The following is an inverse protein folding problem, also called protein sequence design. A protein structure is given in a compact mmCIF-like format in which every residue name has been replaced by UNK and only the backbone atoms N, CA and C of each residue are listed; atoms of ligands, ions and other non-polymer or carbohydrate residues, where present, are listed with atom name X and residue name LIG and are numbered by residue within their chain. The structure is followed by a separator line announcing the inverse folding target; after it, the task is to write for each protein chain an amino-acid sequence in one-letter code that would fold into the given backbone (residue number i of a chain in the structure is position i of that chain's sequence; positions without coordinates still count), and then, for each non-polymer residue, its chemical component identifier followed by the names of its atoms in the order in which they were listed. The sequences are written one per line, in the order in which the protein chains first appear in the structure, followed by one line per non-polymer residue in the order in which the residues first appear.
data_IF_251197951559
#
_entry.id   IF_251197951559
#
_cell.length_a   1.000
_cell.length_b   1.000
_cell.length_c   1.000
_cell.angle_alpha   90.00
_cell.angle_beta   90.00
_cell.angle_gamma   90.00
#
_symmetry.space_group_name_H-M   'P 1'
#
loop_
_entity.id
_entity.type
_entity.pdbx_description
1 polymer ?
#
# COMPACT_ATOMS: atom_id res chain seq x y z
N UNK A 1 12.55 4.11 19.60
CA UNK A 1 13.46 4.17 18.33
C UNK A 1 14.39 5.59 17.88
N UNK A 2 15.27 4.95 17.57
CA UNK A 2 16.74 5.49 17.22
C UNK A 2 16.21 6.75 16.14
N UNK A 3 17.15 8.16 16.40
CA UNK A 3 16.87 8.82 15.04
C UNK A 3 16.74 8.91 13.46
N UNK A 4 18.32 7.31 13.51
CA UNK A 4 18.25 6.13 12.39
C UNK A 4 16.55 6.08 12.33
N UNK A 5 16.28 5.61 13.00
CA UNK A 5 15.05 4.20 12.78
C UNK A 5 13.80 5.23 12.43
N UNK A 6 13.43 6.66 12.70
CA UNK A 6 12.53 7.18 12.50
C UNK A 6 12.71 7.54 11.33
N UNK A 7 13.30 7.85 11.02
CA UNK A 7 13.95 8.42 9.58
C UNK A 7 13.87 7.49 8.65
N UNK A 8 13.83 5.85 8.52
CA UNK A 8 14.17 4.61 7.87
C UNK A 8 12.87 4.33 7.86
N UNK A 9 11.50 4.60 8.81
CA UNK A 9 10.33 4.51 8.93
C UNK A 9 9.58 5.66 7.71
N UNK A 10 9.82 6.81 7.72
CA UNK A 10 9.39 7.67 7.19
C UNK A 10 9.88 7.47 5.64
N UNK A 11 11.03 6.98 5.03
CA UNK A 11 11.26 6.58 4.25
C UNK A 11 10.54 5.85 3.53
N UNK A 12 9.91 4.14 4.09
CA UNK A 12 9.19 3.31 3.79
C UNK A 12 7.98 4.05 3.79
N UNK A 13 7.24 4.86 4.58
CA UNK A 13 6.00 5.63 4.37
C UNK A 13 6.23 6.34 3.08
N UNK A 14 7.13 7.30 3.03
CA UNK A 14 7.00 8.05 1.34
C UNK A 14 7.09 7.26 0.31
N UNK A 15 8.27 5.93 0.51
CA UNK A 15 8.45 5.09 -0.64
C UNK A 15 6.59 4.41 -1.00
N UNK A 16 6.23 4.27 0.00
CA UNK A 16 4.82 3.13 -0.11
C UNK A 16 3.76 4.13 -0.76
N UNK A 17 4.22 5.51 -0.29
CA UNK A 17 2.94 6.66 -0.99
C UNK A 17 1.96 6.51 0.26
N UNK A 18 2.30 6.20 1.27
CA UNK A 18 1.26 5.99 2.60
C UNK A 18 1.32 7.35 3.04
N UNK A 19 0.14 7.75 4.23
CA UNK A 19 -0.32 9.19 4.44
C UNK A 19 0.35 8.69 6.17
N UNK A 20 -0.08 7.14 6.21
CA UNK A 20 0.18 7.22 7.88
C UNK A 20 1.37 6.06 7.85
N UNK A 21 2.12 5.56 8.96
CA UNK A 21 3.35 4.68 8.60
C UNK A 21 1.72 3.15 9.02
N UNK A 22 2.64 2.32 7.86
CA UNK A 22 1.97 1.05 8.26
C UNK A 22 1.66 0.39 9.08
N UNK A 23 1.45 0.03 10.25
CA UNK A 23 1.61 -0.84 11.28
C UNK A 23 2.22 -2.00 11.37
N UNK A 24 2.61 -3.13 10.18
CA UNK A 24 3.97 -4.13 10.24
C UNK A 24 5.24 -3.08 9.99
N UNK A 25 5.22 -2.12 9.62
CA UNK A 25 6.17 -1.70 9.01
C UNK A 25 7.19 -0.68 10.86
N UNK A 26 5.63 -0.10 11.91
CA UNK A 26 6.09 0.05 12.94
C UNK A 26 6.25 -1.23 14.05
N UNK A 27 5.67 -2.30 13.56
CA UNK A 27 5.88 -3.14 14.51
C UNK A 27 7.55 -4.25 14.25
N UNK A 28 7.92 -4.04 13.20
CA UNK A 28 8.89 -4.28 12.75
C UNK A 28 10.38 -3.52 13.48
N UNK A 29 10.11 -2.22 13.62
CA UNK A 29 11.23 -1.66 13.82
C UNK A 29 11.16 -1.46 15.80
N UNK A 30 10.07 -1.83 16.04
CA UNK A 30 9.78 -2.04 17.81
C UNK A 30 10.64 -3.38 18.03
N UNK A 31 9.95 -4.43 17.40
CA UNK A 31 10.55 -5.97 17.57
C UNK A 31 11.44 -5.91 17.34
N UNK A 32 12.58 -5.42 15.84
CA UNK A 32 13.66 -5.73 15.31
C UNK A 32 14.57 -4.72 15.39
N UNK A 33 14.64 -3.89 16.82
CA UNK A 33 15.30 -2.35 15.96
C UNK A 33 16.92 -2.66 15.28
N UNK A 34 17.32 -1.77 14.32
CA UNK A 34 18.52 -2.18 13.53
C UNK A 34 18.11 -2.39 12.32
N UNK A 35 16.92 -3.29 12.11
CA UNK A 35 16.48 -4.38 11.10
C UNK A 35 16.31 -3.70 9.98
N UNK A 36 15.48 -2.35 10.04
CA UNK A 36 14.62 -1.72 8.75
C UNK A 36 15.81 -0.93 8.43
N UNK A 37 16.82 -0.45 9.16
CA UNK A 37 17.92 0.32 8.90
C UNK A 37 18.94 -0.77 7.83
N UNK A 38 19.21 -1.52 8.29
CA UNK A 38 19.70 -2.86 7.20
C UNK A 38 19.16 -3.34 5.95
N UNK A 39 17.63 -3.36 5.95
CA UNK A 39 17.32 -4.00 4.44
C UNK A 39 16.78 -2.60 3.80
N UNK A 40 16.42 -1.57 4.20
CA UNK A 40 15.54 -0.52 3.73
C UNK A 40 16.66 -0.16 2.19
N UNK A 41 17.92 0.06 2.33
CA UNK A 41 18.92 0.71 1.46
C UNK A 41 19.03 -0.62 0.64
N UNK A 42 18.83 -2.13 0.60
CA UNK A 42 18.64 -2.63 -0.34
C UNK A 42 17.46 -3.29 -1.33
N UNK A 43 16.36 -2.42 -0.74
CA UNK A 43 15.03 -2.88 -1.31
C UNK A 43 14.55 -1.38 -1.80
N UNK A 44 14.79 -0.45 -1.13
CA UNK A 44 14.50 1.36 -1.59
C UNK A 44 14.21 1.26 -3.03
N UNK A 45 15.29 1.08 -4.01
CA UNK A 45 15.28 1.52 -5.02
C UNK A 45 14.17 0.31 -5.99
N UNK A 46 13.89 -0.97 -5.69
CA UNK A 46 12.46 -1.85 -6.03
C UNK A 46 10.89 -1.03 -5.70
N UNK A 47 11.33 -0.51 -4.44
CA UNK A 47 10.04 -0.21 -4.17
C UNK A 47 9.70 0.92 -4.76
N UNK A 48 10.39 1.57 -4.85
CA UNK A 48 10.25 3.08 -5.85
C UNK A 48 10.41 2.97 -7.55
N UNK A 49 10.41 1.69 -8.16
CA UNK A 49 10.11 1.49 -9.27
C UNK A 49 8.83 1.83 -9.89
N UNK A 50 8.68 1.75 -10.89
CA UNK A 50 6.93 2.13 -11.60
C UNK A 50 6.69 0.55 -11.34
N UNK A 51 7.60 -0.35 -11.79
CA UNK A 51 7.17 -1.37 -12.07
C UNK A 51 6.64 -2.38 -10.57
N UNK A 52 7.22 -1.91 -9.62
CA UNK A 52 6.76 -2.18 -7.87
C UNK A 52 5.26 -1.51 -7.95
N UNK A 53 5.02 -0.68 -8.04
CA UNK A 53 3.94 -0.18 -8.01
C UNK A 53 2.96 -0.31 -9.07
N UNK A 54 3.05 -1.07 -10.68
CA UNK A 54 2.52 -2.03 -11.18
C UNK A 54 1.85 -3.04 -10.77
N UNK A 55 3.18 -3.68 -10.02
CA UNK A 55 2.65 -5.09 -9.20
C UNK A 55 1.60 -5.18 -8.50
N UNK A 56 1.98 -3.84 -7.16
CA UNK A 56 1.08 -3.86 -6.35
C UNK A 56 -0.55 -3.04 -7.19
N UNK A 57 -0.56 -2.77 -8.04
CA UNK A 57 -2.02 -2.44 -8.44
C UNK A 57 -2.66 -3.17 -9.30
N UNK A 58 -1.88 -4.23 -9.74
CA UNK A 58 -2.19 -5.72 -10.33
C UNK A 58 -2.32 -6.52 -9.27
N UNK A 59 -1.99 -6.26 -8.02
CA UNK A 59 -2.81 -6.97 -6.47
C UNK A 59 -4.12 -6.61 -6.35
N UNK A 60 -4.24 -5.32 -6.69
CA UNK A 60 -5.54 -4.39 -5.81
C UNK A 60 -6.08 -4.62 -7.32
N UNK A 61 -6.29 -5.03 -8.81
CA UNK A 61 -7.05 -5.60 -9.63
C UNK A 61 -7.54 -7.17 -9.23
N UNK A 62 -6.97 -7.95 -9.19
CA UNK A 62 -7.04 -9.42 -8.57
C UNK A 62 -8.08 -9.51 -7.73
N UNK A 63 -7.51 -8.59 -6.55
CA UNK A 63 -8.46 -9.11 -4.92
C UNK A 63 -9.80 -8.65 -5.10
N UNK A 64 -10.19 -7.14 -5.94
CA UNK A 64 -11.26 -6.95 -6.46
C UNK A 64 -12.14 -7.98 -7.32
N UNK A 65 -11.39 -8.52 -8.19
CA UNK A 65 -12.31 -9.53 -9.39
C UNK A 65 -12.52 -10.59 -8.70
N UNK A 66 -11.85 -11.07 -7.47
CA UNK A 66 -11.97 -12.31 -6.20
C UNK A 66 -13.47 -12.10 -5.67
N UNK A 67 -13.37 -10.60 -5.11
CA UNK A 67 -14.45 -10.16 -4.29
C UNK A 67 -16.06 -9.88 -5.02
N UNK A 68 -15.71 -9.49 -5.90
CA UNK A 68 -16.96 -8.98 -7.33
C UNK A 68 -17.40 -10.60 -7.31
N UNK A 69 -16.73 -11.88 -7.47
CA UNK A 69 -16.92 -13.38 -8.25
C UNK A 69 -17.57 -14.10 -6.94
N UNK A 70 -17.67 -13.30 -5.43
CA UNK A 70 -17.73 -14.40 -4.25
C UNK A 70 -18.62 -13.65 -3.44
N UNK A 71 -18.45 -11.96 -2.93
CA UNK A 71 -19.42 -11.51 -2.36
C UNK A 71 -20.41 -10.39 -2.76
N UNK A 72 -21.37 -10.50 -2.35
CA UNK A 72 -22.40 -9.51 -2.88
C UNK A 72 -22.26 -8.50 -1.33
N UNK A 73 -22.04 -7.11 -1.86
CA UNK A 73 -21.75 -6.14 -0.96
C UNK A 73 -23.12 -5.63 -0.91
N UNK A 74 -23.82 -6.20 0.37
CA UNK A 74 -24.86 -5.67 0.85
C UNK A 74 -24.80 -4.05 1.83
N UNK A 75 -23.79 -3.50 1.57
CA UNK A 75 -23.96 -1.79 2.08
C UNK A 75 -23.66 -1.08 0.89
N UNK A 76 -24.41 -0.22 0.60
CA UNK A 76 -24.46 0.89 -0.39
C UNK A 76 -24.38 2.28 0.65
N UNK A 77 -24.02 3.12 -0.45
CA UNK A 77 -24.00 4.45 0.42
C UNK A 77 -25.01 4.87 0.17
N UNK A 78 -26.46 4.87 -0.55
CA UNK A 78 -27.40 5.45 -0.36
C UNK A 78 -27.65 4.35 1.54
N UNK A 79 -27.08 3.35 1.63
CA UNK A 79 -27.84 2.70 2.47
C UNK A 79 -27.14 3.55 3.89
N UNK A 80 -25.98 3.97 3.86
CA UNK A 80 -25.32 4.35 4.63
C UNK A 80 -26.00 5.78 4.83
N UNK A 81 -26.26 6.92 3.79
CA UNK A 81 -26.96 8.05 4.01
C UNK A 81 -28.34 7.79 4.80
N UNK A 82 -29.51 6.66 4.20
CA UNK A 82 -31.16 6.67 4.84
C UNK A 82 -30.65 5.90 6.79
N UNK A 83 -29.06 5.02 6.68
CA UNK A 83 -28.88 5.14 8.11
C UNK A 83 -28.60 6.23 9.31
N UNK A 84 -28.73 7.87 8.34
CA UNK A 84 -28.03 8.83 8.83
C UNK A 84 -26.76 9.46 9.01
N UNK A 85 -26.14 8.55 8.20
CA UNK A 85 -24.50 9.10 7.81
C UNK A 85 -24.52 10.60 7.02
N UNK A 86 -23.91 11.63 7.23
CA UNK A 86 -23.76 12.85 6.43
C UNK A 86 -23.20 11.95 5.12
N UNK A 87 -23.68 12.73 4.11
CA UNK A 87 -23.20 12.37 2.88
C UNK A 87 -21.70 12.87 2.41
N UNK A 88 -21.52 14.47 3.20
CA UNK A 88 -19.83 14.06 3.55
C UNK A 88 -19.24 13.33 4.20
N UNK A 89 -19.59 12.55 5.41
CA UNK A 89 -19.04 11.64 6.04
C UNK A 89 -18.50 10.31 5.09
N UNK A 90 -19.61 9.57 4.36
CA UNK A 90 -19.82 9.14 3.24
C UNK A 90 -18.38 9.12 2.35
N UNK A 91 -18.62 10.66 2.25
CA UNK A 91 -17.23 10.44 0.74
C UNK A 91 -15.74 10.87 1.78
N UNK A 92 -15.99 10.76 2.94
CA UNK A 92 -14.86 11.09 3.46
C UNK A 92 -14.23 9.43 4.00
N UNK A 93 -15.54 8.38 4.55
CA UNK A 93 -15.06 7.43 4.41
C UNK A 93 -14.32 6.60 3.20
N UNK A 94 -14.93 6.99 1.88
CA UNK A 94 -14.70 6.12 0.86
C UNK A 94 -13.56 6.79 0.41
N UNK A 95 -13.02 7.57 0.77
CA UNK A 95 -11.72 8.20 0.42
C UNK A 95 -10.37 7.63 1.50
N UNK A 96 -11.21 7.07 2.81
CA UNK A 96 -10.18 6.31 3.34
C UNK A 96 -9.98 4.90 2.78
N UNK A 97 -10.96 4.14 2.30
CA UNK A 97 -11.21 2.80 1.94
C UNK A 97 -10.20 3.08 0.81
N UNK A 98 -10.24 4.43 -0.09
CA UNK A 98 -9.96 3.69 -1.39
C UNK A 98 -8.11 4.19 -0.61
N UNK A 99 -8.14 4.90 -0.27
CA UNK A 99 -6.18 4.60 0.32
C UNK A 99 -5.58 3.35 0.54
N UNK A 100 -6.85 2.67 1.47
CA UNK A 100 -6.19 1.26 2.31
C UNK A 100 -6.24 0.50 1.11
N UNK A 101 -6.81 0.11 0.14
CA UNK A 101 -7.15 -0.66 -1.05
C UNK A 101 -5.95 -0.43 -2.23
N UNK A 102 -5.11 0.99 -2.02
CA UNK A 102 -4.34 1.76 -2.79
C UNK A 102 -2.47 0.89 -2.19
N UNK A 103 -2.65 1.68 -0.72
CA UNK A 103 -1.21 1.35 0.12
C UNK A 103 -1.28 -0.33 0.61
N UNK A 104 -2.46 -0.62 0.78
CA UNK A 104 -2.02 -2.55 1.20
C UNK A 104 -1.60 -3.81 0.33
N UNK A 105 -1.39 -3.50 -1.17
CA UNK A 105 -0.89 -4.15 -1.65
C UNK A 105 0.65 -4.08 -1.80
N UNK A 106 0.97 -2.86 -1.78
CA UNK A 106 2.27 -2.16 -2.07
C UNK A 106 3.28 -2.76 -0.47
N UNK A 107 2.30 -2.94 0.22
CA UNK A 107 2.60 -3.31 1.51
C UNK A 107 2.98 -4.94 1.43
N UNK A 108 1.93 -5.44 1.06
CA UNK A 108 1.78 -6.80 1.03
C UNK A 108 3.08 -7.83 0.07
N UNK A 109 3.47 -6.82 -1.03
CA UNK A 109 4.46 -6.95 -2.18
C UNK A 109 6.30 -7.00 -0.97
N UNK A 110 6.38 -5.92 -0.31
CA UNK A 110 7.09 -5.57 0.33
C UNK A 110 7.70 -6.57 1.32
N UNK A 111 6.74 -6.82 1.87
CA UNK A 111 6.64 -7.99 3.38
C UNK A 111 6.69 -9.48 2.36
N UNK A 112 6.38 -9.29 1.73
CA UNK A 112 6.59 -10.99 0.72
C UNK A 112 8.24 -10.86 0.64
N UNK A 113 8.59 -9.84 -0.14
CA UNK A 113 10.06 -9.86 -0.79
C UNK A 113 10.93 -10.07 0.65
N UNK A 114 10.49 -9.32 2.05
CA UNK A 114 11.29 -9.61 3.24
C UNK A 114 11.25 -11.08 3.72
N UNK A 115 10.06 -11.96 3.75
CA UNK A 115 9.77 -13.38 3.94
C UNK A 115 10.70 -14.12 3.17
N UNK A 116 10.50 -14.18 2.05
CA UNK A 116 11.37 -15.39 0.77
C UNK A 116 13.09 -14.24 1.07
N UNK A 117 13.30 -13.71 1.28
CA UNK A 117 14.77 -13.54 1.50
C UNK A 117 15.37 -13.77 2.89
N UNK A 118 14.37 -14.00 4.06
CA UNK A 118 14.84 -15.16 5.04
C UNK A 118 15.14 -16.82 4.82
N UNK A 119 14.56 -16.91 3.85
CA UNK A 119 14.53 -18.28 3.19
C UNK A 119 15.37 -18.77 1.64
N UNK A 120 16.09 -17.89 1.58
CA UNK A 120 16.77 -17.74 -0.30
C UNK A 120 18.07 -16.81 0.00
N UNK A 121 18.46 -17.61 -1.09
CA UNK A 121 19.94 -16.73 -1.51
C UNK A 121 19.87 -15.53 -2.05
N UNK A 122 18.23 -16.17 -3.05
CA UNK A 122 18.17 -14.50 -3.94
C UNK A 122 16.79 -14.26 -4.08
N UNK A 123 16.35 -13.36 -4.00
CA UNK A 123 15.15 -12.87 -4.06
C UNK A 123 14.97 -11.60 -4.83
N UNK A 124 14.14 -11.99 -6.14
CA UNK A 124 13.80 -10.95 -7.34
C UNK A 124 14.80 -11.11 -8.93
N UNK A 125 15.18 -9.68 -9.58
CA UNK A 125 15.96 -9.80 -10.65
C UNK A 125 15.17 -9.90 -11.62
N UNK A 126 14.09 -10.06 -11.93
CA UNK A 126 12.68 -9.86 -12.82
C UNK A 126 12.03 -8.55 -12.95
N UNK A 127 12.61 -7.58 -12.24
CA UNK A 127 11.57 -6.32 -12.13
C UNK A 127 11.91 -5.69 -13.10
N UNK A 128 10.71 -5.31 -14.31
CA UNK A 128 10.59 -4.35 -15.53
C UNK A 128 10.81 -2.82 -14.83
N UNK A 129 11.73 -2.33 -15.37
CA UNK A 129 12.58 -0.59 -15.32
C UNK A 129 11.14 -0.23 -15.57
N UNK A 130 10.31 -0.46 -16.66
CA UNK A 130 9.38 0.42 -17.41
C UNK A 130 8.20 -0.09 -16.77
N UNK A 131 7.14 0.53 -16.95
CA UNK A 131 5.19 0.60 -16.18
C UNK A 131 4.78 -0.19 -16.76
N UNK A 132 4.18 -1.31 -16.63
CA UNK A 132 2.97 -1.73 -17.56
C UNK A 132 2.12 -0.66 -18.13
N UNK A 133 0.93 -1.23 -18.73
CA UNK A 133 0.09 -0.49 -19.25
C UNK A 133 -0.99 -0.47 -18.25
N UNK A 134 -1.30 0.95 -18.03
CA UNK A 134 -1.94 1.73 -17.10
C UNK A 134 -3.37 1.30 -17.10
N UNK A 135 -4.30 0.49 -16.55
CA UNK A 135 -5.38 0.63 -16.58
C UNK A 135 -5.96 1.72 -15.99
N UNK A 136 -7.84 2.05 -16.17
CA UNK A 136 -8.42 3.08 -16.44
C UNK A 136 -8.22 3.51 -14.38
N UNK A 137 -8.25 2.39 -13.87
CA UNK A 137 -9.21 2.31 -12.67
C UNK A 137 -7.75 2.81 -11.67
N UNK A 138 -6.26 2.14 -12.14
CA UNK A 138 -4.97 2.60 -11.87
C UNK A 138 -4.75 3.83 -12.42
N UNK A 139 -5.13 4.81 -13.23
CA UNK A 139 -5.31 6.31 -13.54
C UNK A 139 -6.36 6.92 -12.90
N UNK A 140 -7.18 6.37 -12.08
CA UNK A 140 -7.90 6.74 -11.12
C UNK A 140 -7.40 6.98 -10.09
N UNK A 141 -7.09 5.94 -9.32
CA UNK A 141 -6.14 5.79 -7.50
C UNK A 141 -5.10 6.78 -8.33
N UNK A 142 -4.09 7.17 -9.04
CA UNK A 142 -3.09 7.97 -9.54
C UNK A 142 -3.12 9.63 -9.45
N UNK A 143 -4.58 10.18 -9.66
CA UNK A 143 -5.31 11.04 -9.94
C UNK A 143 -5.79 11.40 -8.63
N UNK A 144 -5.79 10.71 -7.41
CA UNK A 144 -6.42 10.76 -6.33
C UNK A 144 -5.53 12.12 -5.52
N UNK A 145 -6.10 13.21 -5.19
CA UNK A 145 -5.69 14.34 -4.60
C UNK A 145 -5.23 14.41 -3.03
N UNK A 146 -5.08 13.59 -2.35
CA UNK A 146 -4.58 13.31 -1.56
C UNK A 146 -4.35 14.06 -0.29
N UNK A 147 -5.60 15.05 0.42
CA UNK A 147 -5.14 15.89 1.05
C UNK A 147 -5.39 15.45 2.76
N UNK A 148 -4.34 15.36 3.43
CA UNK A 148 -4.79 15.22 4.89
C UNK A 148 -5.33 16.56 5.46
N UNK A 149 -5.95 15.55 6.28
CA UNK A 149 -6.90 15.99 7.43
C UNK A 149 -5.93 16.56 8.50
N UNK A 150 -5.94 17.84 8.89
CA UNK A 150 -4.94 18.94 9.55
C UNK A 150 -5.13 18.55 11.59
#
# INVERSE_FOLDING_TARGET
MTARATAVVEEIRLALRAPIVPSPIARIAEVAPGYLEVVWPRIASSVNAAGYLGSALYLADMALAEVESVYEPVLTRETLIEAGEGAGEVASLLEVIDLFHYGQPQLLLMLAALAEAFGREHVGGYGKPEPRGVTERERAHLALDLRLAA
#
